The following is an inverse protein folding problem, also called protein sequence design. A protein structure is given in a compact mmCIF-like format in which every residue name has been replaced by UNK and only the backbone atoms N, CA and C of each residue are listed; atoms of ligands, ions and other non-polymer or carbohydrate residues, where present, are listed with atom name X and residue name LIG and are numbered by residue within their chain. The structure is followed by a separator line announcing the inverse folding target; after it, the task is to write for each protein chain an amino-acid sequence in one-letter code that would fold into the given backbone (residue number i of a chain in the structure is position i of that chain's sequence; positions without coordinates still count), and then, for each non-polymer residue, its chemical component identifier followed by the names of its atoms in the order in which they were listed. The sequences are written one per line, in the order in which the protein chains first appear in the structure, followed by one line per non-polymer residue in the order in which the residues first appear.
data_IF_056473980304
#
_entry.id   IF_056473980304
#
_cell.length_a   1.000
_cell.length_b   1.000
_cell.length_c   1.000
_cell.angle_alpha   90.00
_cell.angle_beta   90.00
_cell.angle_gamma   90.00
#
_symmetry.space_group_name_H-M   'P 1'
#
loop_
_entity.id
_entity.type
_entity.pdbx_description
1 polymer ?
#
# COMPACT_ATOMS: atom_id res chain seq x y z
N UNK A 1 -8.92 -4.23 11.09
CA UNK A 1 -7.55 -3.78 11.73
C UNK A 1 -8.13 -4.30 13.21
N UNK A 2 -6.97 -4.35 13.81
CA UNK A 2 -6.76 -5.05 14.60
C UNK A 2 -5.31 -4.49 15.88
N UNK A 3 -5.13 -4.55 17.30
CA UNK A 3 -4.11 -4.41 18.34
C UNK A 3 -3.22 -2.91 17.84
N UNK A 4 -3.98 -1.92 17.46
CA UNK A 4 -3.51 -0.73 17.28
C UNK A 4 -3.76 0.35 18.41
N UNK A 5 -2.63 0.75 18.73
CA UNK A 5 -2.54 2.05 19.83
C UNK A 5 -1.75 3.08 19.15
N UNK A 6 -2.25 4.29 19.26
CA UNK A 6 -1.69 5.99 18.22
C UNK A 6 -2.31 6.66 19.20
N UNK A 7 -1.83 7.94 18.95
CA UNK A 7 -2.02 9.51 19.13
C UNK A 7 -2.63 10.15 17.86
N UNK A 8 -3.39 10.51 17.90
CA UNK A 8 -4.14 11.46 16.74
C UNK A 8 -4.16 13.05 17.31
N UNK A 9 -3.55 13.79 16.03
CA UNK A 9 -3.68 15.42 16.88
C UNK A 9 -3.70 15.92 15.34
N UNK A 10 -5.08 16.75 15.45
CA UNK A 10 -5.62 17.35 14.39
C UNK A 10 -7.27 18.35 14.96
N UNK A 11 -7.60 18.54 13.37
CA UNK A 11 -8.88 18.73 13.58
C UNK A 11 -9.66 18.27 11.97
N UNK A 12 -10.53 18.43 12.28
CA UNK A 12 -11.07 17.83 10.75
C UNK A 12 -10.87 18.36 9.11
N UNK A 13 -9.68 19.60 9.36
CA UNK A 13 -9.61 20.41 8.14
C UNK A 13 -7.86 19.78 8.24
N UNK A 14 -7.31 19.20 9.19
CA UNK A 14 -6.16 18.50 9.28
C UNK A 14 -5.62 18.24 10.31
N UNK A 15 -4.50 16.84 10.67
CA UNK A 15 -4.18 16.60 11.55
C UNK A 15 -3.30 15.71 11.40
N UNK A 16 -2.41 14.62 12.40
CA UNK A 16 -1.66 14.00 11.88
C UNK A 16 -1.80 12.41 13.23
N UNK A 17 -1.95 11.23 12.92
CA UNK A 17 -1.48 10.16 13.60
C UNK A 17 -0.59 9.76 13.58
N UNK A 18 0.01 9.84 14.39
CA UNK A 18 1.16 8.51 15.04
C UNK A 18 0.47 7.13 15.47
N UNK A 19 0.99 5.98 14.85
CA UNK A 19 0.20 4.70 15.24
C UNK A 19 1.61 3.66 15.32
N UNK A 20 1.27 2.79 16.22
CA UNK A 20 2.34 1.46 16.47
C UNK A 20 1.32 0.06 16.39
N UNK A 21 1.53 -1.13 16.10
CA UNK A 21 0.84 -2.10 16.46
C UNK A 21 1.97 -3.12 17.17
N UNK A 22 1.53 -4.46 17.96
CA UNK A 22 2.07 -5.84 17.62
C UNK A 22 1.02 -6.92 17.57
N UNK A 23 1.47 -7.55 16.94
CA UNK A 23 0.75 -8.50 16.28
C UNK A 23 -0.59 -7.89 15.47
N UNK A 24 -0.02 -6.98 14.30
CA UNK A 24 -1.19 -6.22 13.55
C UNK A 24 -1.54 -6.98 12.65
N UNK A 25 -2.65 -7.12 12.41
CA UNK A 25 -3.61 -7.71 11.50
C UNK A 25 -4.60 -6.64 10.32
N UNK A 26 -4.12 -7.00 9.49
CA UNK A 26 -5.21 -5.78 8.11
C UNK A 26 -5.79 -6.82 7.34
N UNK A 27 -6.82 -6.35 7.13
CA UNK A 27 -7.66 -8.03 6.37
C UNK A 27 -8.16 -6.66 5.27
N UNK A 28 -7.91 -6.74 4.36
CA UNK A 28 -8.33 -5.59 2.99
C UNK A 28 -9.34 -6.50 2.03
N UNK A 29 -10.56 -7.14 2.17
CA UNK A 29 -11.07 -8.50 1.43
C UNK A 29 -11.18 -8.15 0.51
N UNK A 30 -11.82 -6.70 -0.03
CA UNK A 30 -12.58 -6.56 -1.52
C UNK A 30 -11.00 -6.49 -2.69
N UNK A 31 -9.82 -6.50 -1.90
CA UNK A 31 -8.64 -6.11 -2.48
C UNK A 31 -7.46 -7.71 -2.11
N UNK A 32 -7.26 -8.01 -1.02
CA UNK A 32 -6.80 -9.07 -1.08
C UNK A 32 -7.29 -10.42 -0.16
N UNK A 33 -7.53 -11.73 -1.01
CA UNK A 33 -7.85 -12.78 -0.44
C UNK A 33 -7.82 -13.41 0.58
N UNK A 34 -6.25 -12.93 1.16
CA UNK A 34 -5.86 -13.49 2.93
C UNK A 34 -5.67 -11.78 3.83
N UNK A 35 -5.74 -12.06 5.29
CA UNK A 35 -5.21 -11.45 5.74
C UNK A 35 -4.21 -11.03 6.10
N UNK A 36 -3.40 -9.98 6.09
CA UNK A 36 -2.13 -9.60 6.68
C UNK A 36 -1.90 -9.34 7.72
N UNK A 37 -0.68 -10.20 8.27
CA UNK A 37 -0.58 -10.53 9.86
C UNK A 37 1.18 -9.95 9.80
N UNK A 38 1.27 -8.65 10.96
CA UNK A 38 2.97 -8.40 11.06
C UNK A 38 2.90 -8.35 12.32
N UNK A 39 4.11 -8.88 13.40
CA UNK A 39 4.48 -8.72 14.39
C UNK A 39 5.02 -7.20 15.10
N UNK A 40 5.22 -6.22 14.14
CA UNK A 40 5.33 -4.59 14.43
C UNK A 40 4.77 -4.18 13.06
N UNK A 41 4.16 -3.03 13.62
CA UNK A 41 3.65 -2.26 12.47
C UNK A 41 3.68 -0.74 13.27
N UNK A 42 4.42 0.62 12.06
CA UNK A 42 4.12 1.65 12.54
C UNK A 42 4.24 2.97 11.59
N UNK A 43 3.19 3.59 11.80
CA UNK A 43 3.32 4.41 10.31
C UNK A 43 2.90 6.41 11.17
N UNK A 44 3.30 6.99 10.66
CA UNK A 44 2.97 8.29 11.22
C UNK A 44 2.50 8.76 9.52
N UNK A 45 1.12 9.25 9.78
CA UNK A 45 0.02 9.89 9.03
C UNK A 45 -0.31 11.03 8.86
N UNK A 46 -0.36 11.59 8.10
CA UNK A 46 -1.49 12.89 7.75
C UNK A 46 -2.36 13.00 7.19
N UNK A 47 -3.26 13.94 7.51
CA UNK A 47 -4.60 14.33 6.06
C UNK A 47 -4.58 15.57 6.58
N UNK A 48 -5.10 16.45 5.38
CA UNK A 48 -5.76 17.40 5.57
C UNK A 48 -6.67 17.50 4.25
N UNK A 49 -8.06 18.13 5.06
CA UNK A 49 -9.13 18.90 3.93
C UNK A 49 -9.38 20.07 3.56
N UNK A 50 -9.18 20.53 2.87
CA UNK A 50 -9.74 21.70 1.83
C UNK A 50 -10.79 22.01 1.41
N UNK A 51 -10.87 22.91 0.60
CA UNK A 51 -12.23 23.26 -0.48
C UNK A 51 -11.73 22.85 -1.93
N UNK A 52 -10.92 22.09 -2.35
CA UNK A 52 -10.27 21.27 -3.47
C UNK A 52 -10.14 19.77 -3.48
N UNK A 53 -10.00 19.42 -2.19
CA UNK A 53 -9.32 17.86 -1.93
C UNK A 53 -9.28 17.32 -0.29
N UNK A 54 -9.52 15.80 -0.17
CA UNK A 54 -9.27 15.20 0.54
C UNK A 54 -7.62 14.52 0.04
N UNK A 55 -6.56 14.86 1.38
CA UNK A 55 -5.45 14.48 1.44
C UNK A 55 -5.10 13.56 2.69
N UNK A 56 -4.55 12.34 1.91
CA UNK A 56 -3.89 11.20 3.23
C UNK A 56 -2.78 11.21 3.09
N UNK A 57 -1.56 11.30 3.90
CA UNK A 57 -0.11 10.87 3.42
C UNK A 57 0.52 10.48 4.70
N UNK A 58 1.33 9.42 4.21
CA UNK A 58 2.33 8.93 5.17
C UNK A 58 3.53 9.34 4.73
N UNK A 59 4.60 9.65 6.01
CA UNK A 59 6.03 9.78 5.58
C UNK A 59 6.81 8.41 6.22
N UNK A 60 6.21 7.75 7.18
CA UNK A 60 6.97 6.84 7.46
C UNK A 60 5.75 5.42 7.54
N UNK A 61 5.78 4.33 7.14
CA UNK A 61 4.70 2.72 7.02
C UNK A 61 6.02 2.00 7.44
N UNK A 62 6.00 1.07 8.35
CA UNK A 62 6.93 0.56 8.42
C UNK A 62 6.19 -0.78 9.28
N UNK A 63 6.19 -1.95 8.49
CA UNK A 63 5.76 -3.53 8.77
C UNK A 63 6.72 -4.31 9.15
N UNK A 64 6.66 -5.25 9.67
CA UNK A 64 7.90 -6.42 9.68
C UNK A 64 7.05 -7.48 10.28
N UNK A 65 7.57 -8.35 9.97
CA UNK A 65 6.88 -9.79 9.80
C UNK A 65 7.76 -11.14 9.40
N UNK A 66 7.33 -12.39 8.91
CA UNK A 66 7.64 -13.56 8.75
C UNK A 66 8.07 -13.43 6.98
N UNK A 67 7.69 -12.76 6.35
CA UNK A 67 7.82 -12.38 4.81
C UNK A 67 9.07 -11.36 4.95
N UNK A 68 9.25 -10.59 5.82
CA UNK A 68 10.59 -9.68 5.98
C UNK A 68 10.00 -8.06 6.45
N UNK A 69 10.41 -7.40 6.04
CA UNK A 69 10.38 -5.54 6.68
C UNK A 69 10.19 -4.81 5.72
N UNK A 70 8.74 -4.27 5.55
CA UNK A 70 8.26 -3.25 4.60
C UNK A 70 8.30 -1.90 5.14
N UNK A 71 8.64 -0.94 3.93
CA UNK A 71 8.90 0.29 4.68
C UNK A 71 8.60 1.10 3.25
N UNK A 72 8.22 1.94 3.57
CA UNK A 72 8.19 3.15 2.17
C UNK A 72 7.03 4.08 2.95
N UNK A 73 6.60 4.79 1.64
CA UNK A 73 5.61 6.56 1.92
C UNK A 73 4.11 6.21 1.30
N UNK A 74 3.31 7.02 1.35
CA UNK A 74 2.12 6.73 0.42
C UNK A 74 1.78 8.69 0.53
N UNK A 75 0.76 8.46 -0.82
CA UNK A 75 0.47 10.01 -0.90
C UNK A 75 -1.45 9.49 -1.62
N UNK A 76 -2.09 9.82 -1.06
CA UNK A 76 -3.34 9.55 -1.57
C UNK A 76 -4.37 11.43 -1.47
N UNK A 77 -4.92 11.25 -2.95
CA UNK A 77 -5.18 12.89 -3.14
C UNK A 77 -6.90 12.77 -3.69
N UNK A 78 -7.80 12.56 -2.83
CA UNK A 78 -9.20 12.38 -3.32
C UNK A 78 -9.87 14.12 -3.72
N UNK A 79 -10.21 14.15 -5.05
CA UNK A 79 -10.80 15.36 -5.74
C UNK A 79 -12.23 15.59 -5.01
N UNK A 80 -12.25 16.62 -4.56
CA UNK A 80 -13.88 17.24 -4.41
C UNK A 80 -14.67 17.41 -5.60
N UNK A 81 -14.26 17.88 -6.72
CA UNK A 81 -14.43 18.15 -8.34
C UNK A 81 -14.83 16.65 -8.70
N UNK A 82 -15.83 16.09 -9.37
CA UNK A 82 -15.91 14.67 -9.77
C UNK A 82 -15.35 14.82 -11.58
N UNK A 83 -14.89 16.13 -12.39
CA UNK A 83 -14.14 15.68 -13.37
C UNK A 83 -12.69 16.03 -12.60
N UNK A 84 -12.29 15.94 -11.94
CA UNK A 84 -11.13 16.04 -11.29
C UNK A 84 -10.49 14.74 -11.28
N UNK A 85 -9.20 14.17 -11.14
CA UNK A 85 -8.83 13.19 -11.01
C UNK A 85 -7.87 12.83 -9.53
N UNK A 86 -8.52 11.86 -8.75
CA UNK A 86 -7.88 11.35 -8.14
C UNK A 86 -6.48 10.63 -8.46
N UNK A 87 -5.78 10.94 -7.24
CA UNK A 87 -4.46 10.50 -7.56
C UNK A 87 -3.88 9.99 -6.46
N UNK A 88 -3.01 8.85 -6.81
CA UNK A 88 -2.23 8.17 -5.57
C UNK A 88 -0.33 8.23 -5.73
N UNK A 89 -0.04 8.37 -4.90
CA UNK A 89 1.79 7.66 -4.85
C UNK A 89 2.01 6.88 -4.05
N UNK A 90 2.68 5.75 -4.23
CA UNK A 90 3.17 4.82 -3.29
C UNK A 90 4.36 4.10 -3.53
N UNK A 91 5.38 4.09 -2.37
CA UNK A 91 6.95 3.92 -2.92
C UNK A 91 7.03 2.82 -1.13
N UNK A 92 6.99 1.62 -1.84
CA UNK A 92 7.63 0.64 -0.91
C UNK A 92 8.71 -0.21 -0.67
N UNK A 93 9.47 0.03 -0.01
CA UNK A 93 11.09 -0.66 -0.07
C UNK A 93 10.65 -2.02 0.48
N UNK A 94 11.30 -3.38 0.36
CA UNK A 94 11.01 -4.66 1.23
C UNK A 94 12.76 -4.89 1.10
N UNK A 95 13.03 -5.56 2.65
CA UNK A 95 14.28 -5.94 3.24
C UNK A 95 13.93 -7.59 3.61
N UNK A 96 15.04 -8.10 3.58
CA UNK A 96 14.95 -9.83 3.87
C UNK A 96 13.94 -10.08 3.30
N UNK A 97 13.41 -9.92 2.27
CA UNK A 97 12.25 -10.63 1.90
C UNK A 97 12.04 -12.24 1.60
N UNK A 98 10.87 -12.72 1.71
CA UNK A 98 10.92 -14.19 1.96
C UNK A 98 9.80 -14.29 0.44
N UNK A 99 10.22 -15.00 -0.28
CA UNK A 99 9.71 -15.21 -1.76
C UNK A 99 8.39 -15.81 -1.86
N UNK A 100 8.73 -16.84 -0.54
CA UNK A 100 7.07 -17.91 -0.42
C UNK A 100 6.07 -17.14 -0.31
N UNK A 101 6.31 -15.60 -0.07
CA UNK A 101 5.22 -14.90 0.64
C UNK A 101 4.48 -13.93 -0.69
N UNK A 102 5.08 -14.35 -1.92
CA UNK A 102 4.44 -13.26 -2.74
C UNK A 102 3.32 -13.50 -4.12
N UNK A 103 2.86 -14.14 -3.41
CA UNK A 103 1.16 -14.95 -3.83
C UNK A 103 0.61 -13.89 -2.68
N UNK A 104 1.04 -13.52 -1.48
CA UNK A 104 -0.14 -12.92 -1.02
C UNK A 104 -0.44 -11.50 -0.94
N UNK A 105 0.38 -10.44 -1.65
CA UNK A 105 0.34 -9.49 -2.29
C UNK A 105 0.27 -8.95 -3.76
N UNK A 106 -0.04 -10.13 -4.41
CA UNK A 106 -0.27 -10.58 -5.86
C UNK A 106 -1.67 -10.13 -5.87
N UNK A 107 -2.34 -9.03 -5.97
CA UNK A 107 -3.92 -9.23 -5.83
C UNK A 107 -4.57 -9.41 -7.71
N UNK A 108 -4.94 -10.78 -7.97
CA UNK A 108 -5.17 -11.00 -8.91
C UNK A 108 -6.55 -10.75 -9.52
N UNK A 109 -6.78 -9.58 -8.86
CA UNK A 109 -8.51 -8.87 -8.67
C UNK A 109 -7.93 -7.20 -9.61
N UNK A 110 -6.89 -6.93 -9.90
CA UNK A 110 -6.66 -5.82 -10.55
C UNK A 110 -7.24 -5.93 -11.86
N UNK A 111 -7.91 -4.50 -11.99
CA UNK A 111 -8.58 -4.09 -13.26
C UNK A 111 -7.32 -4.64 -14.48
N UNK A 112 -7.35 -5.13 -15.41
CA UNK A 112 -6.55 -5.10 -16.53
C UNK A 112 -5.63 -6.03 -16.24
N UNK A 113 -5.42 -6.68 -15.27
CA UNK A 113 -4.14 -7.88 -15.22
C UNK A 113 -4.34 -8.85 -15.96
N UNK A 114 -3.88 -9.55 -16.88
CA UNK A 114 -4.04 -10.56 -17.03
C UNK A 114 -4.19 -11.81 -16.94
N UNK A 115 -4.97 -12.88 -16.87
CA UNK A 115 -4.97 -14.20 -15.86
C UNK A 115 -3.89 -15.13 -16.24
N UNK A 116 -3.07 -15.17 -17.60
CA UNK A 116 -2.00 -16.15 -17.73
C UNK A 116 -1.07 -15.61 -16.92
N UNK A 117 -0.69 -14.00 -16.47
CA UNK A 117 0.30 -13.34 -16.07
C UNK A 117 0.38 -13.71 -14.39
N UNK A 118 -0.88 -13.79 -13.71
CA UNK A 118 -1.73 -13.81 -12.68
C UNK A 118 -1.26 -15.38 -12.15
N UNK A 119 -1.70 -16.16 -13.03
CA UNK A 119 -0.81 -17.74 -12.78
C UNK A 119 0.62 -17.66 -13.15
N UNK A 120 0.74 -17.26 -13.98
CA UNK A 120 2.72 -17.49 -13.83
C UNK A 120 3.08 -16.78 -12.56
N UNK A 121 2.84 -15.62 -11.71
CA UNK A 121 3.12 -15.15 -11.11
C UNK A 121 2.91 -15.76 -9.38
N UNK A 122 2.13 -16.59 -9.46
CA UNK A 122 1.39 -17.45 -8.68
C UNK A 122 2.29 -19.01 -8.75
N UNK A 123 2.72 -19.40 -9.71
CA UNK A 123 3.52 -20.25 -10.22
C UNK A 123 5.01 -20.31 -10.40
N UNK A 124 5.42 -19.25 -10.65
CA UNK A 124 6.82 -18.87 -11.01
C UNK A 124 7.60 -18.73 -9.59
N UNK A 125 7.35 -18.19 -8.85
CA UNK A 125 7.77 -17.55 -7.24
C UNK A 125 7.23 -18.78 -6.28
N UNK A 126 8.10 -19.32 -5.92
CA UNK A 126 7.72 -20.51 -4.94
C UNK A 126 9.03 -20.21 -3.78
N UNK A 127 10.09 -19.84 -4.08
CA UNK A 127 10.77 -20.04 -2.70
C UNK A 127 11.66 -18.96 -3.09
N UNK A 128 13.34 -18.31 -2.41
CA UNK A 128 13.86 -17.25 -2.20
C UNK A 128 13.54 -16.36 -1.09
N UNK A 129 14.84 -15.60 -1.11
CA UNK A 129 15.64 -14.57 -0.36
C UNK A 129 15.71 -13.68 -1.09
N UNK A 130 14.89 -12.38 -1.06
CA UNK A 130 14.80 -11.23 -1.52
C UNK A 130 15.81 -10.36 -0.91
N UNK A 131 17.13 -9.94 -1.06
CA UNK A 131 18.16 -9.07 -0.53
C UNK A 131 16.88 -7.56 0.32
N UNK A 132 16.81 -7.27 -1.07
CA UNK A 132 16.09 -5.84 -1.30
C UNK A 132 15.39 -5.61 -2.48
N UNK A 133 14.15 -5.34 -2.39
CA UNK A 133 13.05 -4.72 -3.60
C UNK A 133 12.41 -3.54 -3.31
N UNK A 134 11.54 -2.84 -4.42
CA UNK A 134 11.55 -2.24 -4.41
C UNK A 134 9.90 -2.01 -5.40
N UNK A 135 9.06 -1.26 -4.74
CA UNK A 135 7.81 -0.79 -5.97
C UNK A 135 7.66 0.82 -5.75
N UNK A 136 7.03 0.68 -6.52
CA UNK A 136 6.68 1.57 -6.80
C UNK A 136 5.33 2.11 -7.45
N UNK A 137 4.07 2.76 -6.94
CA UNK A 137 3.24 3.01 -7.99
C UNK A 137 2.49 4.68 -7.83
N UNK A 138 2.58 5.26 -9.35
CA UNK A 138 1.91 6.33 -9.34
C UNK A 138 0.99 6.87 -10.50
N UNK A 139 -0.21 7.58 -9.61
CA UNK A 139 -1.06 7.76 -11.10
C UNK A 139 -2.42 8.06 -10.45
N UNK A 140 -3.30 8.29 -11.45
CA UNK A 140 -4.50 8.39 -11.47
C UNK A 140 -5.65 7.18 -10.37
N UNK A 141 -6.64 7.59 -9.88
CA UNK A 141 -7.52 6.61 -9.23
C UNK A 141 -8.00 6.21 -10.00
N UNK A 142 -8.38 7.37 -11.35
CA UNK A 142 -9.73 7.02 -11.93
C UNK A 142 -10.39 5.99 -12.59
N UNK A 143 -11.13 5.33 -12.58
CA UNK A 143 -11.59 4.35 -13.33
C UNK A 143 -11.81 4.57 -15.13
N UNK A 144 -10.77 3.77 -15.74
CA UNK A 144 -10.67 4.14 -17.30
C UNK A 144 -9.77 5.41 -17.55
N UNK A 145 -8.75 5.89 -16.56
CA UNK A 145 -7.86 6.71 -17.08
C UNK A 145 -6.69 6.15 -17.98
N UNK A 146 -6.21 6.79 -19.22
CA UNK A 146 -5.19 6.32 -19.88
C UNK A 146 -4.31 5.46 -19.06
N UNK A 147 -3.51 4.88 -19.98
CA UNK A 147 -2.13 3.50 -19.19
C UNK A 147 -1.21 4.71 -18.55
N UNK A 148 -0.94 5.94 -19.53
CA UNK A 148 0.01 6.67 -19.74
C UNK A 148 0.25 7.86 -18.26
N UNK A 149 -1.55 7.74 -17.49
CA UNK A 149 -1.44 8.12 -16.45
C UNK A 149 -1.26 7.36 -15.31
N UNK A 150 -0.11 6.47 -15.61
CA UNK A 150 0.25 5.57 -14.32
C UNK A 150 1.67 5.63 -14.32
N UNK A 151 2.27 5.46 -14.25
CA UNK A 151 3.61 4.72 -13.58
C UNK A 151 4.06 3.54 -12.69
N UNK A 152 4.34 2.16 -12.87
CA UNK A 152 4.98 1.62 -11.85
C UNK A 152 6.01 0.87 -11.87
N UNK A 153 6.72 0.93 -11.26
CA UNK A 153 8.65 0.07 -11.24
C UNK A 153 8.20 -0.90 -10.28
N UNK A 154 8.86 -2.00 -10.36
CA UNK A 154 9.34 -3.19 -9.87
C UNK A 154 10.62 -3.64 -9.72
N UNK A 155 11.59 -3.49 -8.85
CA UNK A 155 12.71 -4.15 -8.81
C UNK A 155 13.19 -4.67 -7.25
N UNK A 156 14.15 -5.85 -7.75
CA UNK A 156 14.25 -6.42 -6.68
C UNK A 156 15.49 -7.43 -7.30
#
# INVERSE_FOLDING_TARGET
VENVSGTLTGTLAGGQLDASAQDFMLHLAKVFPEPWRYREARTRSFWSLDDRAFTLGSHLMRVEGEEGSLAGDMLIRLMRDPGAEDYMDLQVGLSDGDARFTAKYLTTQLPGMNKSLANWLKTAIRSGHVEQGYFQWQGSLNRGAAAEAHVMNLYF
#
